data_IF_405765472013
#
_entry.id   IF_405765472013
#
_cell.length_a   1.000
_cell.length_b   1.000
_cell.length_c   1.000
_cell.angle_alpha   90.00
_cell.angle_beta   90.00
_cell.angle_gamma   90.00
#
_symmetry.space_group_name_H-M   'P 1'
#
loop_
_entity.id
_entity.type
_entity.pdbx_description
1 polymer ?
#
# COMPACT_ATOMS: atom_id res chain seq x y z
N UNK A 1 -12.74 18.61 -13.23
CA UNK A 1 -12.44 16.86 -12.99
C UNK A 1 -10.81 16.74 -12.53
N UNK A 2 -10.98 16.70 -11.63
CA UNK A 2 -9.66 16.90 -10.95
C UNK A 2 -9.33 16.35 -9.50
N UNK A 3 -10.30 15.85 -8.57
CA UNK A 3 -10.20 15.98 -7.06
C UNK A 3 -10.00 14.21 -7.17
N UNK A 4 -9.97 13.28 -8.19
CA UNK A 4 -10.15 12.01 -8.10
C UNK A 4 -8.47 10.93 -7.56
N UNK A 5 -7.30 12.01 -8.32
CA UNK A 5 -6.17 11.69 -8.49
C UNK A 5 -5.14 11.96 -7.30
N UNK A 6 -5.91 12.36 -5.90
CA UNK A 6 -5.05 13.06 -4.73
C UNK A 6 -4.65 11.75 -4.02
N UNK A 7 -6.01 11.03 -3.26
CA UNK A 7 -5.62 9.80 -2.63
C UNK A 7 -5.00 8.70 -3.12
N UNK A 8 -5.38 8.59 -4.06
CA UNK A 8 -4.28 7.31 -4.82
C UNK A 8 -3.31 7.56 -4.99
N UNK A 9 -2.74 9.09 -5.34
CA UNK A 9 -1.20 8.48 -5.25
C UNK A 9 -0.51 8.81 -3.53
N UNK A 10 -1.25 9.50 -2.77
CA UNK A 10 -0.88 9.60 -1.38
C UNK A 10 -0.80 7.79 -0.88
N UNK A 11 -1.80 6.85 -1.06
CA UNK A 11 -1.76 5.59 -0.53
C UNK A 11 -0.75 4.77 -1.71
N UNK A 12 -0.29 4.87 -3.09
CA UNK A 12 0.51 4.29 -3.21
C UNK A 12 1.94 4.49 -2.86
N UNK A 13 2.22 5.58 -2.33
CA UNK A 13 3.14 6.22 -1.92
C UNK A 13 3.32 5.74 -0.32
N UNK A 14 2.50 5.83 0.41
CA UNK A 14 2.73 4.71 1.61
C UNK A 14 2.74 3.05 1.99
N UNK A 15 2.32 3.05 0.60
CA UNK A 15 2.03 1.32 0.25
C UNK A 15 4.01 0.91 -0.12
N UNK A 16 4.37 2.22 -0.66
CA UNK A 16 5.46 1.92 -1.47
C UNK A 16 6.80 1.64 -0.66
N UNK A 17 6.27 2.88 0.41
CA UNK A 17 7.25 3.17 1.99
C UNK A 17 7.03 2.22 2.45
N UNK A 18 6.19 1.69 3.14
CA UNK A 18 5.95 0.22 3.54
C UNK A 18 6.76 -0.75 3.19
N UNK A 19 6.29 -1.20 2.18
CA UNK A 19 7.44 -2.33 0.78
C UNK A 19 8.50 -2.06 1.20
N UNK A 20 9.43 -0.92 1.28
CA UNK A 20 10.88 -0.50 1.45
C UNK A 20 10.94 -1.01 2.91
N UNK A 21 10.33 -0.38 4.12
CA UNK A 21 10.85 -0.78 5.19
C UNK A 21 10.86 -2.28 5.42
N UNK A 22 10.01 -3.25 4.76
CA UNK A 22 9.69 -4.44 4.68
C UNK A 22 9.50 -4.80 6.32
N UNK A 23 8.53 -4.36 6.65
CA UNK A 23 8.23 -4.48 8.18
C UNK A 23 7.83 -5.65 8.20
N UNK A 24 8.21 -6.32 9.74
CA UNK A 24 7.68 -7.47 10.34
C UNK A 24 6.11 -7.31 10.16
N UNK A 25 5.17 -8.65 10.31
CA UNK A 25 4.09 -8.73 10.80
C UNK A 25 3.38 -7.95 12.08
N UNK A 26 4.19 -8.09 13.22
CA UNK A 26 4.07 -7.24 14.49
C UNK A 26 3.75 -5.36 14.27
N UNK A 27 5.27 -5.09 13.64
CA UNK A 27 5.51 -3.82 13.34
C UNK A 27 3.86 -3.62 12.09
N UNK A 28 3.39 -4.26 11.29
CA UNK A 28 2.50 -4.02 10.67
C UNK A 28 1.58 -4.38 10.62
N UNK A 29 0.91 -5.24 12.34
CA UNK A 29 -0.24 -5.00 13.05
C UNK A 29 -0.51 -3.21 13.82
N UNK A 30 0.52 -3.19 14.09
CA UNK A 30 1.08 -1.62 15.12
C UNK A 30 0.36 -0.88 14.16
N UNK A 31 1.03 -0.58 12.94
CA UNK A 31 0.88 0.26 12.21
C UNK A 31 -0.57 0.77 11.45
N UNK A 32 -1.11 -0.64 11.27
CA UNK A 32 -3.04 -0.31 11.14
C UNK A 32 -3.43 0.19 12.13
N UNK A 33 -3.03 -0.81 13.43
CA UNK A 33 -4.13 -0.44 14.20
C UNK A 33 -3.91 1.00 14.56
N UNK A 34 -2.61 1.52 14.42
CA UNK A 34 -2.56 3.04 14.61
C UNK A 34 -3.35 3.70 13.38
N UNK A 35 -3.37 3.72 12.20
CA UNK A 35 -4.23 4.20 11.06
C UNK A 35 -5.72 4.05 11.20
N UNK A 36 -6.09 2.87 11.95
CA UNK A 36 -7.28 2.85 12.28
C UNK A 36 -7.96 3.35 12.97
N UNK A 37 -7.25 4.32 14.35
CA UNK A 37 -7.32 5.29 15.24
C UNK A 37 -7.73 6.27 14.83
N UNK A 38 -6.76 6.87 13.72
CA UNK A 38 -7.10 8.12 13.07
C UNK A 38 -7.84 8.27 11.90
N UNK A 39 -8.24 7.06 10.91
CA UNK A 39 -8.78 6.84 9.30
C UNK A 39 -9.67 5.95 9.54
N UNK A 40 -9.93 5.40 10.77
CA UNK A 40 -11.00 4.20 10.64
C UNK A 40 -10.66 2.99 10.07
N UNK A 41 -11.79 1.54 9.97
CA UNK A 41 -11.18 0.29 9.75
C UNK A 41 -11.56 0.52 8.19
N UNK A 42 -11.80 1.52 7.52
CA UNK A 42 -11.72 1.74 5.89
C UNK A 42 -9.89 1.45 5.28
N UNK A 43 -9.26 1.39 6.61
CA UNK A 43 -7.43 1.87 5.96
C UNK A 43 -7.27 0.26 4.87
N UNK A 44 -7.78 -0.56 5.75
CA UNK A 44 -7.13 -2.06 5.11
C UNK A 44 -8.06 -1.94 3.86
N UNK A 45 -8.94 -1.65 3.68
CA UNK A 45 -9.96 -2.33 2.47
C UNK A 45 -9.46 -0.87 1.59
N UNK A 46 -8.97 0.02 1.92
CA UNK A 46 -8.37 1.33 1.01
C UNK A 46 -7.23 1.04 0.82
N UNK A 47 -6.04 0.76 1.60
CA UNK A 47 -4.71 0.06 1.27
C UNK A 47 -5.00 -1.23 0.38
N UNK A 48 -5.72 -2.26 0.29
CA UNK A 48 -6.28 -3.66 -0.50
C UNK A 48 -6.52 -3.01 -2.39
N UNK A 49 -7.40 -1.71 -1.88
CA UNK A 49 -7.68 -1.05 -3.37
C UNK A 49 -6.59 -0.81 -3.85
N UNK A 50 -5.89 0.35 -3.10
CA UNK A 50 -4.91 1.10 -3.82
C UNK A 50 -3.60 -0.22 -4.23
N UNK A 51 -3.55 -1.35 -4.14
CA UNK A 51 -2.77 -2.77 -4.18
C UNK A 51 -3.21 -3.09 -5.43
N UNK A 52 -4.12 -3.25 -5.48
CA UNK A 52 -5.40 -3.66 -6.77
C UNK A 52 -4.89 -2.50 -8.11
N UNK A 53 -5.33 -1.45 -7.87
CA UNK A 53 -5.10 -0.09 -8.72
C UNK A 53 -3.82 -0.02 -9.36
N UNK A 54 -2.94 -0.70 -8.44
CA UNK A 54 -1.17 -0.25 -8.88
C UNK A 54 -0.99 -1.89 -9.41
N UNK A 55 -1.64 -3.04 -9.49
CA UNK A 55 -1.87 -4.28 -10.16
C UNK A 55 -2.45 -3.92 -11.14
N UNK A 56 -3.63 -3.57 -11.93
CA UNK A 56 -4.44 -3.14 -12.55
C UNK A 56 -3.64 -2.07 -14.15
N UNK A 57 -3.63 -1.05 -12.96
CA UNK A 57 -2.28 0.10 -14.20
C UNK A 57 -1.27 -0.37 -14.39
N UNK A 58 -1.30 -0.63 -15.60
CA UNK A 58 0.32 -0.80 -16.30
C UNK A 58 1.09 0.65 -16.58
N UNK A 59 2.07 0.50 -16.09
CA UNK A 59 3.20 2.04 -15.85
C UNK A 59 2.65 2.74 -14.72
N UNK A 60 1.58 2.15 -14.04
CA UNK A 60 1.62 3.01 -12.88
C UNK A 60 2.72 3.16 -11.79
N UNK A 61 3.35 2.01 -11.49
CA UNK A 61 4.61 1.37 -10.83
C UNK A 61 6.04 2.19 -11.32
N UNK A 62 5.75 2.19 -12.36
CA UNK A 62 6.39 2.83 -12.93
C UNK A 62 6.66 4.30 -12.80
N UNK A 63 5.88 5.21 -13.03
CA UNK A 63 5.40 6.66 -12.84
C UNK A 63 5.89 6.88 -11.26
N UNK A 64 5.49 6.03 -10.25
CA UNK A 64 5.73 6.19 -8.83
C UNK A 64 6.88 5.87 -8.63
N UNK A 65 7.76 4.88 -9.28
CA UNK A 65 9.49 4.88 -9.44
C UNK A 65 10.28 5.99 -9.93
N UNK A 66 9.59 6.89 -11.23
CA UNK A 66 10.59 7.80 -11.32
C UNK A 66 10.10 8.94 -10.72
N UNK A 67 8.92 9.67 -10.23
CA UNK A 67 8.24 10.48 -9.27
C UNK A 67 9.09 10.33 -7.81
N UNK A 68 9.41 9.19 -7.59
CA UNK A 68 10.22 9.02 -6.06
C UNK A 68 11.52 9.34 -6.46
N UNK A 69 12.01 8.64 -7.79
CA UNK A 69 13.54 8.87 -7.97
C UNK A 69 14.13 7.61 -7.27
N UNK A 70 13.61 6.64 -7.34
CA UNK A 70 14.41 4.99 -7.32
C UNK A 70 14.82 4.83 -8.34
N UNK A 71 16.06 3.76 -7.47
CA UNK A 71 17.03 3.49 -8.65
C UNK A 71 16.92 1.75 -8.88
N UNK A 72 15.68 1.03 -7.99
CA UNK A 72 15.97 -0.36 -7.55
C UNK A 72 15.02 -1.17 -8.40
N UNK A 73 15.33 -1.98 -9.12
CA UNK A 73 14.92 -3.00 -10.46
C UNK A 73 13.10 -2.97 -9.58
N UNK A 74 11.92 -2.57 -10.87
CA UNK A 74 10.96 -2.76 -10.62
C UNK A 74 10.39 -4.14 -9.99
N UNK A 75 11.10 -4.94 -10.25
CA UNK A 75 10.71 -6.81 -9.56
C UNK A 75 10.95 -6.38 -8.27
N UNK A 76 11.94 -6.16 -7.82
CA UNK A 76 12.36 -6.12 -6.34
C UNK A 76 11.35 -5.20 -5.53
N UNK A 77 10.90 -4.39 -5.98
CA UNK A 77 9.70 -3.25 -5.51
C UNK A 77 8.43 -4.57 -5.70
N UNK A 78 8.11 -5.00 -6.85
CA UNK A 78 7.03 -5.71 -6.96
C UNK A 78 6.66 -7.09 -5.23
N UNK A 79 8.17 -7.58 -5.45
CA UNK A 79 8.43 -8.82 -4.66
C UNK A 79 8.23 -8.10 -3.10
N UNK A 80 8.60 -7.07 -2.37
CA UNK A 80 8.16 -6.10 -1.33
C UNK A 80 6.97 -6.10 -1.09
N UNK A 81 6.01 -5.41 -2.75
CA UNK A 81 4.09 -5.17 -2.60
C UNK A 81 3.57 -6.29 -2.16
N UNK A 82 3.93 -7.46 -3.07
CA UNK A 82 3.53 -8.84 -2.67
C UNK A 82 3.62 -9.30 -1.20
N UNK A 83 4.77 -9.05 -0.51
CA UNK A 83 5.03 -9.35 0.73
C UNK A 83 3.86 -9.04 1.51
N UNK A 84 3.95 -7.62 1.58
CA UNK A 84 2.60 -6.68 2.03
C UNK A 84 1.52 -7.27 2.04
N UNK A 85 1.31 -7.75 0.55
CA UNK A 85 -0.55 -7.87 0.72
C UNK A 85 -0.38 -9.48 1.65
N UNK A 86 0.40 -10.12 1.54
CA UNK A 86 0.49 -11.60 1.90
C UNK A 86 0.03 -11.43 3.26
N UNK A 87 0.72 -10.61 4.00
CA UNK A 87 0.57 -9.96 5.32
C UNK A 87 -1.02 -9.25 5.68
N UNK A 88 -1.07 -8.76 5.01
CA UNK A 88 -2.88 -7.47 4.58
C UNK A 88 -3.54 -9.01 4.28
N UNK A 89 -3.40 -9.88 3.91
CA UNK A 89 -4.49 -10.99 3.64
C UNK A 89 -4.37 -11.69 5.00
N UNK A 90 -3.23 -12.38 6.14
CA UNK A 90 -3.28 -12.95 7.22
C UNK A 90 -3.63 -11.51 8.30
N UNK A 91 -4.07 -10.61 8.19
CA UNK A 91 -5.06 -9.67 9.92
C UNK A 91 -6.15 -10.34 9.50
N UNK A 92 -6.42 -10.20 10.69
CA UNK A 92 -8.04 -10.58 10.94
C UNK A 92 -8.75 -9.25 10.11
N UNK A 93 -9.16 -8.96 9.00
CA UNK A 93 -10.08 -8.04 8.14
C UNK A 93 -11.10 -7.90 9.50
N UNK A 94 -11.04 -7.19 10.26
CA UNK A 94 -12.52 -6.61 11.15
C UNK A 94 -13.52 -6.74 10.19
N UNK A 95 -14.06 -7.71 10.77
CA UNK A 95 -15.37 -7.74 10.18
C UNK A 95 -16.24 -6.67 9.94
N UNK A 96 -17.10 -6.58 8.52
CA UNK A 96 -18.07 -5.67 8.49
C UNK A 96 -18.64 -5.51 9.71
N UNK A 97 -18.30 -4.08 10.21
CA UNK A 97 -19.82 -2.94 11.17
C UNK A 97 -20.73 -2.77 10.47
#
# INVERSE_FOLDING_TARGET
MFERVHHQRVFNRDLIDLAMMKPGLQLLREAIAKAETAYGSAIVRDLMRALEELQSRQGWLDRCMETMAMTMPKAVLWKNIKAVQRLLLTLPQAADQ
#
